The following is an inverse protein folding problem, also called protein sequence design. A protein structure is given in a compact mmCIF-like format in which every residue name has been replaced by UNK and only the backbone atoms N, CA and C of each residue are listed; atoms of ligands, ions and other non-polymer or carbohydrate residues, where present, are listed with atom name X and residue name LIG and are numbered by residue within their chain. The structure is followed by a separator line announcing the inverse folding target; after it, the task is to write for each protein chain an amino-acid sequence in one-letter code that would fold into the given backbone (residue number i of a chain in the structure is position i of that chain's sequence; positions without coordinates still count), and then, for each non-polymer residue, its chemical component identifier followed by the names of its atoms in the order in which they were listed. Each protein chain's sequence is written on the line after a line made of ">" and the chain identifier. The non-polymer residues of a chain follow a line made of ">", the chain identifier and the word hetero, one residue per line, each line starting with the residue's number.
data_IF_430971750695
#
_entry.id   IF_430971750695
#
_cell.length_a   1.000
_cell.length_b   1.000
_cell.length_c   1.000
_cell.angle_alpha   90.00
_cell.angle_beta   90.00
_cell.angle_gamma   90.00
#
_symmetry.space_group_name_H-M   'P 1'
#
loop_
_entity.id
_entity.type
_entity.pdbx_description
1 polymer ?
#
# COMPACT_ATOMS: atom_id res chain seq x y z
N UNK A 1 -27.02 6.64 -21.16
CA UNK A 1 -26.03 7.69 -20.19
C UNK A 1 -25.55 7.21 -19.32
N UNK A 2 -24.30 6.45 -19.44
CA UNK A 2 -23.88 5.36 -18.06
C UNK A 2 -22.97 6.84 -16.78
N UNK A 3 -23.76 6.89 -16.27
CA UNK A 3 -22.89 7.05 -14.51
C UNK A 3 -22.07 6.31 -14.54
N UNK A 4 -20.46 6.23 -14.79
CA UNK A 4 -19.20 5.33 -14.34
C UNK A 4 -19.63 6.29 -13.10
N UNK A 5 -19.88 5.09 -11.96
CA UNK A 5 -19.47 5.27 -10.71
C UNK A 5 -17.70 5.42 -10.88
N UNK A 6 -17.84 6.51 -9.95
CA UNK A 6 -16.27 7.09 -9.76
C UNK A 6 -16.11 6.08 -9.24
N UNK A 7 -15.26 4.60 -9.15
CA UNK A 7 -14.67 3.59 -8.39
C UNK A 7 -12.78 4.63 -8.51
N UNK A 8 -12.43 5.30 -7.05
CA UNK A 8 -11.00 5.43 -7.24
C UNK A 8 -10.26 4.54 -6.82
N UNK A 9 -9.66 3.99 -7.83
CA UNK A 9 -8.92 2.85 -8.34
C UNK A 9 -7.30 3.26 -7.97
N UNK A 10 -6.81 2.55 -7.24
CA UNK A 10 -5.60 2.43 -6.76
C UNK A 10 -4.66 1.79 -7.64
N UNK A 11 -4.02 2.00 -8.56
CA UNK A 11 -3.14 0.97 -9.84
C UNK A 11 -1.77 0.71 -8.86
N UNK A 12 -1.30 -0.27 -9.05
CA UNK A 12 0.21 -0.87 -9.00
C UNK A 12 0.52 -1.76 -10.13
N UNK A 13 1.84 -1.51 -10.41
CA UNK A 13 2.22 -2.45 -11.40
C UNK A 13 3.69 -3.07 -10.93
N UNK A 14 4.23 -3.90 -11.66
CA UNK A 14 5.54 -4.75 -11.06
C UNK A 14 6.62 -3.52 -11.14
N UNK A 15 6.47 -2.68 -11.51
CA UNK A 15 7.50 -1.59 -11.63
C UNK A 15 7.37 -0.77 -10.02
N UNK A 16 6.51 -0.56 -9.72
CA UNK A 16 6.12 -0.11 -8.38
C UNK A 16 6.43 -0.85 -7.02
N UNK A 17 6.81 -1.97 -7.53
CA UNK A 17 7.03 -3.66 -6.52
C UNK A 17 8.73 -3.01 -5.98
N UNK A 18 9.16 -4.20 -4.99
CA UNK A 18 10.75 -3.63 -4.71
C UNK A 18 11.19 -4.88 -5.58
N UNK A 19 12.72 -5.08 -5.51
CA UNK A 19 13.34 -5.64 -6.85
C UNK A 19 12.89 -7.16 -6.73
N UNK A 20 12.66 -7.82 -5.42
CA UNK A 20 12.26 -9.04 -5.47
C UNK A 20 10.85 -9.48 -6.22
N UNK A 21 9.80 -8.73 -6.31
CA UNK A 21 8.71 -8.45 -7.18
C UNK A 21 7.67 -9.37 -6.48
N UNK A 22 6.48 -10.07 -7.12
CA UNK A 22 5.39 -9.84 -6.75
C UNK A 22 6.06 -11.42 -5.74
N UNK A 23 6.78 -11.93 -5.62
CA UNK A 23 7.10 -12.99 -4.44
C UNK A 23 7.81 -12.43 -3.56
N UNK A 24 7.66 -10.91 -2.96
CA UNK A 24 8.18 -10.31 -1.80
C UNK A 24 6.46 -10.61 -0.83
N UNK A 25 7.09 -11.02 0.29
CA UNK A 25 6.11 -11.19 1.15
C UNK A 25 6.35 -9.23 2.54
N UNK A 26 6.94 -9.02 2.22
CA UNK A 26 7.12 -7.68 2.36
C UNK A 26 6.02 -6.80 2.64
N UNK A 27 6.10 -5.65 3.64
CA UNK A 27 4.66 -4.71 3.53
C UNK A 27 5.33 -3.52 3.00
N UNK A 28 4.57 -2.86 1.63
CA UNK A 28 4.61 -2.24 0.84
C UNK A 28 4.24 -0.78 1.34
N UNK A 29 5.30 0.28 1.33
CA UNK A 29 5.04 1.18 2.14
C UNK A 29 4.45 2.85 1.12
N UNK A 30 3.00 3.19 1.45
CA UNK A 30 2.50 3.62 0.03
C UNK A 30 2.12 5.21 0.94
N UNK A 31 2.10 6.28 -0.19
CA UNK A 31 1.89 7.41 0.33
C UNK A 31 0.46 8.40 -0.32
N UNK A 32 -1.02 8.16 -0.06
CA UNK A 32 -1.97 8.45 -0.77
C UNK A 32 -1.72 10.22 -0.63
N UNK A 33 -1.98 11.01 -1.56
CA UNK A 33 -2.36 12.87 -1.37
C UNK A 33 -3.61 12.85 -1.99
N UNK A 34 -4.26 13.74 -0.66
CA UNK A 34 -5.64 14.02 -0.68
C UNK A 34 -5.71 15.25 -0.43
N UNK A 35 -5.92 16.18 -1.13
CA UNK A 35 -6.32 18.01 -1.30
C UNK A 35 -4.65 18.37 -0.72
N UNK A 36 -4.86 18.99 0.30
CA UNK A 36 -3.44 19.57 1.14
C UNK A 36 -2.64 18.48 2.02
N UNK A 37 -3.60 17.26 1.78
CA UNK A 37 -2.86 16.25 3.40
C UNK A 37 -1.84 15.33 2.51
N UNK A 38 -1.50 14.64 3.52
CA UNK A 38 -0.30 13.18 2.90
C UNK A 38 -0.71 12.28 3.62
N UNK A 39 -1.14 10.74 3.51
CA UNK A 39 -1.71 10.18 4.44
C UNK A 39 -0.29 9.01 4.01
N UNK A 40 0.06 8.33 5.24
CA UNK A 40 0.63 7.06 4.91
C UNK A 40 0.31 5.96 4.73
N UNK A 41 0.15 5.05 4.59
CA UNK A 41 -0.54 3.81 4.39
C UNK A 41 0.84 2.81 4.15
N UNK A 42 -0.03 1.40 4.69
CA UNK A 42 1.35 0.27 4.35
C UNK A 42 0.42 -0.79 3.58
N UNK A 43 0.46 -1.12 2.71
CA UNK A 43 -0.25 -2.90 2.43
C UNK A 43 0.61 -3.91 2.46
N UNK A 44 -0.39 -4.38 3.19
CA UNK A 44 0.05 -5.66 4.03
C UNK A 44 -0.27 -7.11 3.04
N UNK A 45 0.30 -7.67 1.90
CA UNK A 45 0.02 -8.96 1.80
C UNK A 45 0.01 -10.04 2.38
N UNK A 46 -1.14 -10.78 2.87
CA UNK A 46 -0.61 -11.89 4.39
C UNK A 46 -1.26 -13.17 3.28
N UNK A 47 -1.10 -13.51 2.06
CA UNK A 47 -0.90 -14.45 1.09
C UNK A 47 -2.88 -15.06 1.26
N UNK A 48 -3.48 -14.12 1.68
CA UNK A 48 -5.40 -14.48 1.35
C UNK A 48 -5.72 -12.96 0.76
N UNK A 49 -5.51 -11.76 0.94
CA UNK A 49 -5.75 -10.42 -0.19
C UNK A 49 -4.38 -9.74 0.44
N UNK A 50 -4.49 -8.42 -0.20
CA UNK A 50 -4.26 -7.38 -0.03
C UNK A 50 -4.80 -6.66 1.28
N UNK A 51 -3.83 -6.18 2.10
CA UNK A 51 -5.24 -4.98 2.78
C UNK A 51 -4.16 -3.74 3.05
N UNK A 52 -4.93 -2.69 2.76
CA UNK A 52 -4.76 -1.49 2.94
C UNK A 52 -4.80 -0.83 4.62
N UNK A 53 -3.76 -0.71 5.21
CA UNK A 53 -3.51 -0.12 6.60
C UNK A 53 -3.06 1.39 7.29
N UNK A 54 -3.16 2.32 7.80
CA UNK A 54 -2.98 3.15 8.35
C UNK A 54 -1.74 2.53 9.17
N UNK A 55 -0.61 3.53 8.52
CA UNK A 55 0.86 3.02 9.38
C UNK A 55 0.99 2.88 10.61
N UNK A 56 0.27 3.86 11.82
CA UNK A 56 0.22 3.92 12.88
C UNK A 56 -0.47 2.77 13.34
N UNK A 57 -1.83 1.42 12.83
CA UNK A 57 -2.52 0.53 12.80
C UNK A 57 -1.12 -0.62 12.52
N UNK A 58 -0.48 -0.59 11.65
CA UNK A 58 0.78 -1.10 11.44
C UNK A 58 2.01 -1.15 12.20
N UNK A 59 2.60 -0.68 12.66
CA UNK A 59 3.01 -0.56 13.74
C UNK A 59 2.42 -1.42 15.07
N UNK A 60 1.15 -0.92 15.53
CA UNK A 60 -0.02 -1.03 16.51
C UNK A 60 0.24 -2.97 16.57
N UNK A 61 0.11 -3.67 15.41
CA UNK A 61 -0.10 -4.53 14.89
C UNK A 61 1.88 -5.75 15.13
N UNK A 62 2.85 -4.97 15.76
CA UNK A 62 4.19 -5.24 15.90
C UNK A 62 5.04 -5.56 14.89
N UNK A 63 4.78 -4.69 13.35
CA UNK A 63 5.67 -4.56 12.28
C UNK A 63 6.54 -3.65 12.51
N UNK A 64 8.04 -3.71 12.32
CA UNK A 64 8.68 -2.80 12.14
C UNK A 64 9.12 -1.88 11.36
N UNK A 65 9.19 -0.59 11.78
CA UNK A 65 9.31 0.40 10.31
C UNK A 65 10.62 -0.04 9.46
N UNK A 66 11.33 -0.89 9.46
CA UNK A 66 12.27 -1.42 8.95
C UNK A 66 11.76 -2.48 7.72
N UNK A 67 10.49 -3.13 8.00
CA UNK A 67 10.10 -4.02 7.17
C UNK A 67 9.59 -3.52 6.07
N UNK A 68 9.45 -1.89 6.10
CA UNK A 68 8.69 -1.02 4.95
C UNK A 68 9.25 -1.22 3.79
N UNK A 69 9.33 -1.54 2.77
CA UNK A 69 10.11 -0.78 1.29
C UNK A 69 9.61 0.34 0.97
N UNK A 70 9.82 1.33 0.42
CA UNK A 70 9.20 2.55 0.27
C UNK A 70 8.67 1.59 -1.42
N UNK A 71 7.68 2.07 -2.11
CA UNK A 71 7.43 1.66 -3.43
C UNK A 71 7.84 3.02 -3.92
N UNK A 72 8.89 2.25 -5.43
CA UNK A 72 9.82 3.54 -5.96
C UNK A 72 9.38 3.97 -7.01
#
# INVERSE_FOLDING_TARGET
>A
MMTADMATCIVFSDNDLPPEGSDHTRPLYIIVGCSSHTIPFVLLDNGSALNVCPLATTIALSYAPSEFGPST
#
